data_IF_688988856896
#
_entry.id   IF_688988856896
#
_cell.length_a   1.000
_cell.length_b   1.000
_cell.length_c   1.000
_cell.angle_alpha   90.00
_cell.angle_beta   90.00
_cell.angle_gamma   90.00
#
_symmetry.space_group_name_H-M   'P 1'
#
loop_
_entity.id
_entity.type
_entity.pdbx_description
1 polymer ?
#
# COMPACT_ATOMS: atom_id res chain seq x y z
N UNK A 1 13.42 51.60 11.47
CA UNK A 1 12.04 51.13 12.28
C UNK A 1 11.29 49.94 11.93
N UNK A 2 11.10 49.71 12.56
CA UNK A 2 10.29 47.90 12.61
C UNK A 2 8.45 48.57 12.74
N UNK A 3 8.00 48.51 11.81
CA UNK A 3 6.76 48.62 11.17
C UNK A 3 5.65 47.45 11.79
N UNK A 4 4.62 47.93 12.76
CA UNK A 4 3.62 46.46 13.24
C UNK A 4 3.17 45.64 11.96
N UNK A 5 3.38 46.37 10.55
CA UNK A 5 2.32 45.72 9.70
C UNK A 5 3.52 44.55 9.45
N UNK A 6 4.74 45.00 9.31
CA UNK A 6 6.18 44.43 8.57
C UNK A 6 6.54 42.86 9.61
N UNK A 7 5.81 43.10 11.00
CA UNK A 7 6.07 42.29 11.83
C UNK A 7 4.81 40.73 11.47
N UNK A 8 3.67 41.35 11.43
CA UNK A 8 2.30 40.59 11.23
C UNK A 8 2.63 39.73 9.81
N UNK A 9 3.10 40.81 8.55
CA UNK A 9 3.53 40.33 7.49
C UNK A 9 4.30 38.92 7.72
N UNK A 10 5.68 38.92 7.77
CA UNK A 10 6.65 37.76 8.08
C UNK A 10 6.26 36.98 9.24
N UNK A 11 5.29 37.14 10.09
CA UNK A 11 4.76 36.07 11.22
C UNK A 11 3.92 35.38 10.46
N UNK A 12 3.26 35.57 9.44
CA UNK A 12 2.45 35.24 8.62
C UNK A 12 2.58 34.28 7.28
N UNK A 13 3.80 34.74 6.39
CA UNK A 13 4.74 34.13 5.79
C UNK A 13 5.30 32.82 6.47
N UNK A 14 5.77 33.20 7.44
CA UNK A 14 7.06 31.82 8.26
C UNK A 14 5.76 30.94 8.96
N UNK A 15 4.44 31.42 8.86
CA UNK A 15 3.45 30.09 9.49
C UNK A 15 3.05 29.80 8.61
N UNK A 16 2.90 30.03 7.16
CA UNK A 16 2.72 29.30 6.01
C UNK A 16 3.54 28.41 5.49
N UNK A 17 4.77 29.03 5.13
CA UNK A 17 5.83 28.21 5.07
C UNK A 17 6.10 27.16 6.05
N UNK A 18 6.17 26.86 7.16
CA UNK A 18 6.18 25.71 8.16
C UNK A 18 4.90 25.19 8.28
N UNK A 19 3.59 25.55 7.66
CA UNK A 19 2.26 24.42 7.57
C UNK A 19 2.64 23.91 5.85
N UNK A 20 3.37 24.51 4.74
CA UNK A 20 4.01 24.31 3.52
C UNK A 20 4.88 22.79 3.69
N UNK A 21 5.89 23.20 4.28
CA UNK A 21 6.39 22.15 5.01
C UNK A 21 6.19 20.61 5.61
N UNK A 22 5.10 21.05 6.52
CA UNK A 22 4.19 20.17 7.42
C UNK A 22 3.55 19.36 6.36
N UNK A 23 3.06 19.96 5.60
CA UNK A 23 1.87 19.13 4.04
C UNK A 23 2.51 18.30 3.51
N UNK A 24 3.60 19.07 3.45
CA UNK A 24 4.49 18.25 1.94
C UNK A 24 6.01 17.48 2.35
N UNK A 25 5.59 17.34 3.89
CA UNK A 25 6.79 16.83 4.52
C UNK A 25 7.08 15.26 4.20
N UNK A 26 6.03 14.61 3.85
CA UNK A 26 6.28 12.89 3.70
C UNK A 26 5.16 12.39 2.74
N UNK A 27 4.96 13.12 1.71
CA UNK A 27 4.85 12.38 0.56
C UNK A 27 5.07 11.17 0.45
N UNK A 28 4.86 9.98 1.29
CA UNK A 28 6.10 8.52 0.79
C UNK A 28 5.17 8.13 -0.53
N UNK A 29 5.82 8.35 -1.17
CA UNK A 29 5.22 7.61 -2.54
C UNK A 29 5.56 6.58 -2.00
N UNK A 30 4.88 5.27 -1.85
CA UNK A 30 4.66 3.96 -1.36
C UNK A 30 4.74 3.86 -3.42
N UNK A 31 5.42 2.71 -3.89
CA UNK A 31 6.06 2.18 -4.66
C UNK A 31 4.93 0.92 -4.80
N UNK A 32 3.76 0.69 -5.93
CA UNK A 32 3.07 -0.19 -6.06
C UNK A 32 4.33 -1.81 -5.21
N UNK A 33 3.55 -3.13 -4.65
CA UNK A 33 4.04 -3.96 -4.26
C UNK A 33 4.41 -4.53 -6.13
N UNK A 34 5.39 -5.67 -6.20
CA UNK A 34 5.85 -6.29 -7.04
C UNK A 34 4.71 -7.50 -7.08
N UNK A 35 4.27 -7.86 -8.02
CA UNK A 35 3.25 -9.01 -8.27
C UNK A 35 4.06 -10.42 -7.61
N UNK A 36 4.05 -11.48 -7.38
CA UNK A 36 4.45 -13.07 -7.30
C UNK A 36 3.37 -13.72 -7.60
N UNK A 37 3.65 -14.58 -8.73
CA UNK A 37 2.92 -15.34 -9.54
C UNK A 37 2.81 -17.06 -8.41
N UNK A 38 1.86 -17.26 -7.71
CA UNK A 38 1.87 -18.64 -6.93
C UNK A 38 1.18 -19.89 -8.00
N UNK A 39 1.32 -20.38 -8.51
CA UNK A 39 0.67 -21.77 -9.27
C UNK A 39 -0.17 -22.96 -8.28
N UNK A 40 -1.25 -22.82 -8.58
CA UNK A 40 -1.67 -23.96 -7.86
C UNK A 40 -2.64 -25.17 -8.96
N UNK A 41 -2.12 -26.33 -8.77
CA UNK A 41 -2.83 -27.48 -9.32
C UNK A 41 -3.89 -28.40 -8.76
N UNK A 42 -4.97 -28.13 -9.16
CA UNK A 42 -6.01 -28.74 -8.30
C UNK A 42 -6.49 -29.61 -9.01
N UNK A 43 -7.27 -30.59 -9.00
CA UNK A 43 -8.68 -31.50 -10.16
C UNK A 43 -9.50 -31.27 -9.96
N UNK A 44 -10.29 -30.62 -11.55
CA UNK A 44 -11.14 -30.00 -11.46
C UNK A 44 -12.28 -30.83 -12.31
N UNK A 45 -11.83 -31.94 -12.77
CA UNK A 45 -12.83 -32.51 -13.18
C UNK A 45 -12.99 -34.31 -12.66
N UNK A 46 -13.49 -35.41 -13.28
CA UNK A 46 -13.80 -36.38 -12.78
C UNK A 46 -14.33 -37.15 -11.33
N UNK A 47 -14.02 -37.20 -10.58
CA UNK A 47 -15.20 -38.15 -9.38
C UNK A 47 -14.39 -37.38 -8.12
N UNK A 48 -12.97 -36.73 -8.03
CA UNK A 48 -12.39 -35.83 -7.05
C UNK A 48 -12.14 -34.28 -7.95
N UNK A 49 -13.14 -34.05 -8.60
CA UNK A 49 -13.32 -32.80 -9.01
C UNK A 49 -13.64 -31.57 -7.73
N UNK A 50 -14.38 -32.20 -7.24
CA UNK A 50 -14.98 -31.22 -5.44
C UNK A 50 -14.20 -31.02 -4.76
N UNK A 51 -13.06 -31.97 -4.38
CA UNK A 51 -11.90 -31.78 -4.14
C UNK A 51 -10.75 -30.30 -4.84
N UNK A 52 -11.04 -30.32 -5.72
CA UNK A 52 -10.06 -29.41 -6.43
C UNK A 52 -10.48 -27.93 -6.75
N UNK A 53 -11.51 -28.10 -7.19
CA UNK A 53 -12.73 -27.14 -7.17
C UNK A 53 -12.33 -26.37 -5.61
N UNK A 54 -12.74 -26.88 -4.58
CA UNK A 54 -12.79 -26.45 -2.92
C UNK A 54 -11.48 -25.76 -3.00
N UNK A 55 -10.22 -26.40 -3.75
CA UNK A 55 -8.95 -25.91 -2.97
C UNK A 55 -8.69 -25.09 -3.74
N UNK A 56 -9.14 -24.80 -4.85
CA UNK A 56 -9.12 -23.71 -6.25
C UNK A 56 -9.45 -22.13 -5.64
N UNK A 57 -11.01 -22.30 -4.95
CA UNK A 57 -11.34 -21.30 -4.40
C UNK A 57 -10.45 -20.94 -3.12
N UNK A 58 -9.99 -21.90 -2.04
CA UNK A 58 -9.47 -21.69 -1.00
C UNK A 58 -8.09 -20.71 -1.27
N UNK A 59 -7.55 -21.22 -2.30
CA UNK A 59 -6.01 -20.52 -2.91
C UNK A 59 -6.52 -19.17 -3.24
N UNK A 60 -7.42 -19.38 -4.16
CA UNK A 60 -8.16 -17.38 -4.61
C UNK A 60 -8.20 -16.68 -3.41
N UNK A 61 -9.16 -17.48 -2.42
CA UNK A 61 -9.37 -16.73 -1.24
C UNK A 61 -8.19 -16.28 -0.51
N UNK A 62 -7.34 -17.32 0.07
CA UNK A 62 -5.86 -16.81 0.53
C UNK A 62 -5.01 -15.26 -0.16
N UNK A 63 -4.97 -15.70 -1.44
CA UNK A 63 -4.42 -14.37 -2.07
C UNK A 63 -4.98 -13.68 -1.67
N UNK A 64 -6.13 -13.69 -2.09
CA UNK A 64 -6.92 -11.90 -1.86
C UNK A 64 -6.89 -11.59 -0.46
N UNK A 65 -6.91 -12.45 0.84
CA UNK A 65 -6.76 -12.30 1.85
C UNK A 65 -5.19 -11.51 2.36
N UNK A 66 -4.51 -12.73 1.65
CA UNK A 66 -2.59 -11.91 1.88
C UNK A 66 -2.45 -10.70 1.50
N UNK A 67 -2.81 -10.21 -0.03
CA UNK A 67 -2.87 -8.95 -0.24
C UNK A 67 -3.74 -8.03 0.53
N UNK A 68 -4.64 -7.93 1.14
CA UNK A 68 -5.47 -7.00 1.94
C UNK A 68 -4.38 -7.18 3.24
N UNK A 69 -4.03 -7.60 3.50
CA UNK A 69 -3.11 -8.14 5.03
C UNK A 69 -1.34 -7.49 4.46
N UNK A 70 -1.15 -6.78 3.63
CA UNK A 70 -0.25 -6.37 3.35
C UNK A 70 0.90 -7.16 2.51
N UNK A 71 0.79 -8.51 1.79
CA UNK A 71 1.10 -9.39 0.68
C UNK A 71 2.25 -10.07 1.44
N UNK A 72 3.16 -10.82 1.09
CA UNK A 72 4.32 -11.50 1.02
C UNK A 72 5.56 -10.74 1.07
N UNK A 73 6.55 -10.81 2.49
CA UNK A 73 7.63 -10.22 2.05
C UNK A 73 8.57 -11.30 1.81
N UNK A 74 9.83 -11.17 0.93
CA UNK A 74 10.58 -12.12 0.40
C UNK A 74 11.99 -11.43 0.06
N UNK A 75 12.98 -11.33 1.04
CA UNK A 75 13.88 -10.64 1.46
C UNK A 75 13.63 -9.23 2.02
N UNK A 76 14.13 -8.07 1.06
CA UNK A 76 13.91 -6.97 1.70
C UNK A 76 12.57 -6.38 0.44
N UNK A 77 11.74 -6.77 -0.18
CA UNK A 77 10.86 -6.95 -1.26
C UNK A 77 9.63 -6.89 -1.02
N UNK A 78 8.27 -6.56 -0.61
CA UNK A 78 6.92 -7.13 -0.38
C UNK A 78 6.42 -7.39 -1.62
N UNK A 79 5.83 -8.52 -1.90
CA UNK A 79 4.97 -8.54 -3.36
C UNK A 79 3.33 -8.63 -2.97
N UNK A 80 2.72 -8.51 -3.94
CA UNK A 80 0.91 -8.77 -3.97
C UNK A 80 0.77 -10.41 -4.82
#
# INVERSE_FOLDING_TARGET
MINRRSIITSAALGAVSALAIMAGGTITVHAANKELKIGFVGVTSGAAAAWGTSNVRSMQTRAAWINETGGVKIGDETYD
#
